data_IF_096701726603
#
_entry.id   IF_096701726603
#
_cell.length_a   1.000
_cell.length_b   1.000
_cell.length_c   1.000
_cell.angle_alpha   90.00
_cell.angle_beta   90.00
_cell.angle_gamma   90.00
#
_symmetry.space_group_name_H-M   'P 1'
#
loop_
_entity.id
_entity.type
_entity.pdbx_description
1 polymer ?
#
# COMPACT_ATOMS: atom_id res chain seq x y z
N UNK A 1 2.76 -5.04 -17.54
CA UNK A 1 3.51 -4.56 -16.15
C UNK A 1 4.94 -5.00 -16.29
N UNK A 2 5.54 -3.66 -16.14
CA UNK A 2 7.02 -3.36 -16.01
C UNK A 2 7.54 -4.59 -14.75
N UNK A 3 8.92 -4.97 -15.27
CA UNK A 3 9.78 -5.34 -13.50
C UNK A 3 10.57 -4.34 -13.57
N UNK A 4 10.81 -4.13 -12.14
CA UNK A 4 11.72 -3.10 -11.66
C UNK A 4 12.96 -4.32 -11.11
N UNK A 5 14.34 -3.78 -11.53
CA UNK A 5 15.38 -4.13 -10.31
C UNK A 5 14.80 -3.94 -8.94
N UNK A 6 15.66 -4.74 -8.09
CA UNK A 6 15.95 -4.24 -6.64
C UNK A 6 17.38 -4.11 -6.08
N UNK A 7 17.41 -2.72 -5.99
CA UNK A 7 18.90 -2.95 -5.36
C UNK A 7 19.19 -1.57 -3.99
N UNK A 8 20.10 -1.46 -3.33
CA UNK A 8 20.63 -0.11 -2.45
C UNK A 8 20.91 0.90 -3.09
N UNK A 9 21.13 1.03 -4.45
CA UNK A 9 21.65 2.26 -5.53
C UNK A 9 21.57 1.66 -6.86
N UNK A 10 21.52 2.74 -7.41
CA UNK A 10 21.62 2.72 -9.03
C UNK A 10 22.14 1.07 -9.87
N UNK A 11 23.45 1.69 -9.57
CA UNK A 11 24.73 0.49 -9.40
C UNK A 11 24.48 -1.10 -8.98
N UNK A 12 23.66 -0.84 -7.70
CA UNK A 12 23.26 -2.72 -7.60
C UNK A 12 22.03 -2.51 -8.54
N UNK A 13 21.13 -1.81 -8.66
CA UNK A 13 20.18 -2.37 -9.98
C UNK A 13 20.36 -2.53 -11.10
N UNK A 14 21.65 -2.38 -11.61
CA UNK A 14 22.53 -2.73 -12.30
C UNK A 14 23.13 -3.72 -12.83
N UNK A 15 23.13 -4.32 -11.50
CA UNK A 15 23.78 -5.82 -11.85
C UNK A 15 23.05 -6.73 -12.60
N UNK A 16 23.99 -7.64 -13.17
CA UNK A 16 23.33 -8.66 -14.04
C UNK A 16 22.45 -9.90 -13.69
N UNK A 17 22.53 -9.82 -12.13
CA UNK A 17 22.17 -10.62 -11.49
C UNK A 17 21.01 -10.17 -10.03
N UNK A 18 20.53 -8.89 -10.48
CA UNK A 18 19.84 -7.79 -9.81
C UNK A 18 18.37 -8.54 -9.49
N UNK A 19 17.91 -9.23 -8.63
CA UNK A 19 16.71 -9.52 -8.74
C UNK A 19 15.38 -8.42 -8.95
N UNK A 20 14.48 -9.27 -9.63
CA UNK A 20 13.33 -8.17 -10.32
C UNK A 20 12.15 -8.52 -9.65
N UNK A 21 11.16 -7.36 -9.63
CA UNK A 21 9.63 -7.53 -9.02
C UNK A 21 9.20 -6.61 -9.49
N UNK A 22 7.40 -6.75 -9.76
CA UNK A 22 6.39 -6.03 -10.66
C UNK A 22 6.04 -5.02 -9.47
N UNK A 23 5.99 -5.49 -7.96
CA UNK A 23 5.85 -4.59 -7.12
C UNK A 23 6.28 -4.44 -6.26
N UNK A 24 5.66 -3.57 -5.13
CA UNK A 24 6.20 -3.15 -4.04
C UNK A 24 6.45 -4.16 -3.20
N UNK A 25 5.07 -4.98 -2.98
CA UNK A 25 4.98 -6.14 -2.37
C UNK A 25 5.33 -7.47 -2.81
N UNK A 26 5.97 -7.41 -3.83
CA UNK A 26 6.93 -8.34 -4.23
C UNK A 26 8.17 -8.19 -4.13
N UNK A 27 8.60 -7.08 -4.29
CA UNK A 27 10.09 -6.86 -3.44
C UNK A 27 10.07 -6.59 -2.12
N UNK A 28 9.58 -6.44 -1.44
CA UNK A 28 9.69 -6.03 0.09
C UNK A 28 9.29 -7.88 0.56
N UNK A 29 8.34 -8.28 -0.39
CA UNK A 29 8.92 -9.97 0.33
C UNK A 29 9.95 -10.89 0.29
N UNK A 30 10.46 -10.29 -1.16
CA UNK A 30 11.72 -10.84 -1.72
C UNK A 30 13.32 -10.16 -0.49
N UNK A 31 12.94 -9.19 -0.21
CA UNK A 31 13.95 -8.51 0.49
C UNK A 31 13.78 -8.13 2.33
N UNK A 32 12.66 -8.94 2.61
CA UNK A 32 12.33 -8.86 3.93
C UNK A 32 11.98 -7.74 4.77
N UNK A 33 11.59 -6.60 3.90
CA UNK A 33 11.71 -5.28 4.24
C UNK A 33 10.66 -4.18 3.45
N UNK A 34 10.08 -2.90 4.00
CA UNK A 34 9.69 -2.06 2.69
C UNK A 34 10.50 -1.82 2.03
N UNK A 35 9.93 -1.20 0.78
CA UNK A 35 10.93 -0.90 -0.42
C UNK A 35 10.03 0.31 -1.05
N UNK A 36 10.33 0.95 -1.72
CA UNK A 36 10.12 2.16 -2.44
C UNK A 36 10.37 2.22 -3.97
N UNK A 37 9.70 2.86 -5.06
CA UNK A 37 10.02 2.89 -6.24
C UNK A 37 11.33 4.11 -6.35
N UNK A 38 12.56 4.03 -6.63
CA UNK A 38 13.23 5.24 -6.51
C UNK A 38 13.49 5.24 -8.12
N UNK A 39 13.80 6.18 -8.29
CA UNK A 39 14.58 6.66 -9.60
C UNK A 39 15.47 7.72 -9.57
N UNK A 40 16.77 7.26 -10.18
CA UNK A 40 18.03 7.74 -10.27
C UNK A 40 18.86 7.81 -11.43
N UNK A 41 19.90 9.12 -11.73
CA UNK A 41 20.16 9.83 -12.81
C UNK A 41 21.96 8.41 -13.01
N UNK A 42 21.39 7.93 -13.97
CA UNK A 42 22.84 7.31 -14.45
C UNK A 42 24.16 8.50 -14.25
N UNK A 43 25.48 8.07 -14.07
CA UNK A 43 25.91 9.07 -14.51
C UNK A 43 26.80 9.61 -15.65
N UNK A 44 26.31 8.58 -17.00
CA UNK A 44 26.57 8.99 -18.17
C UNK A 44 25.65 9.94 -18.51
N UNK A 45 26.27 10.60 -19.84
CA UNK A 45 25.75 11.94 -20.00
C UNK A 45 25.83 11.35 -21.89
N UNK A 46 25.11 12.12 -22.41
CA UNK A 46 24.62 11.92 -23.92
C UNK A 46 24.86 13.15 -24.48
N UNK A 47 25.15 13.35 -26.13
CA UNK A 47 25.23 14.33 -26.27
C UNK A 47 23.71 14.43 -27.62
N UNK A 48 23.18 13.41 -27.64
CA UNK A 48 22.14 12.65 -28.48
C UNK A 48 21.32 11.91 -28.17
N UNK A 49 19.79 11.74 -28.07
CA UNK A 49 19.23 10.79 -27.68
C UNK A 49 19.72 9.27 -28.36
N UNK A 50 19.93 9.39 -29.86
CA UNK A 50 20.24 7.81 -30.40
C UNK A 50 21.69 7.36 -29.47
N UNK A 51 22.21 8.29 -28.84
CA UNK A 51 23.95 7.52 -28.42
C UNK A 51 23.28 7.23 -27.15
N UNK A 52 22.21 7.67 -26.57
CA UNK A 52 21.65 6.99 -25.12
C UNK A 52 21.07 5.49 -25.35
N UNK A 53 20.38 5.63 -26.52
CA UNK A 53 19.66 4.16 -27.11
C UNK A 53 20.94 3.38 -27.14
N UNK A 54 22.01 3.66 -28.40
CA UNK A 54 23.03 2.59 -27.95
C UNK A 54 23.54 2.26 -26.97
N UNK A 55 23.96 2.94 -25.99
CA UNK A 55 24.56 2.73 -24.61
C UNK A 55 23.64 1.68 -23.78
N UNK A 56 22.19 2.05 -23.80
CA UNK A 56 21.28 1.13 -23.39
C UNK A 56 20.38 0.60 -24.06
N UNK A 57 20.50 -0.35 -24.54
CA UNK A 57 20.10 -1.63 -25.87
C UNK A 57 18.30 -1.74 -25.23
N UNK A 58 18.05 -1.55 -23.93
CA UNK A 58 16.52 -1.25 -23.60
C UNK A 58 15.83 -0.09 -22.82
N UNK A 59 16.38 1.30 -23.29
CA UNK A 59 15.80 2.06 -22.96
C UNK A 59 14.49 3.20 -23.30
N UNK A 60 13.83 1.74 -23.89
CA UNK A 60 12.50 1.93 -23.96
C UNK A 60 11.65 0.44 -23.53
N UNK A 61 12.44 -0.10 -23.56
CA UNK A 61 11.49 -1.68 -23.72
C UNK A 61 10.67 -1.71 -22.84
N UNK A 62 11.90 -1.68 -21.45
CA UNK A 62 11.44 -2.24 -20.23
C UNK A 62 10.23 -1.46 -18.97
N UNK A 63 10.52 -0.09 -19.41
CA UNK A 63 10.03 1.10 -18.69
C UNK A 63 10.79 1.51 -17.75
N UNK A 64 11.47 0.52 -17.54
CA UNK A 64 12.71 0.28 -16.02
C UNK A 64 13.80 2.08 -16.67
N UNK A 65 13.83 2.53 -17.66
CA UNK A 65 14.98 4.11 -17.51
C UNK A 65 13.66 5.00 -17.90
N UNK A 66 14.36 6.34 -18.13
CA UNK A 66 13.72 7.44 -18.36
C UNK A 66 14.68 8.24 -18.76
N UNK A 67 14.53 9.03 -20.45
CA UNK A 67 15.62 9.41 -21.22
C UNK A 67 14.90 11.09 -20.22
N UNK A 68 15.83 11.85 -20.08
CA UNK A 68 15.71 12.86 -19.40
C UNK A 68 16.83 13.93 -20.65
N UNK A 69 16.25 15.31 -20.65
CA UNK A 69 17.01 16.34 -21.08
C UNK A 69 17.35 17.29 -19.61
N UNK A 70 18.44 17.58 -18.98
CA UNK A 70 18.78 18.38 -17.95
C UNK A 70 20.80 18.41 -18.62
N UNK A 71 20.97 20.16 -18.00
CA UNK A 71 21.98 20.62 -18.14
C UNK A 71 22.62 20.83 -19.29
N UNK A 72 21.67 20.56 -20.65
CA UNK A 72 22.58 20.59 -22.10
C UNK A 72 22.45 19.43 -22.20
N UNK A 73 22.33 18.18 -21.91
CA UNK A 73 22.82 16.58 -22.10
C UNK A 73 21.53 15.99 -21.94
N UNK A 74 21.81 15.33 -22.62
CA UNK A 74 20.70 13.63 -22.77
C UNK A 74 20.91 12.42 -21.57
N UNK A 75 20.41 12.91 -20.55
CA UNK A 75 20.43 11.57 -19.83
C UNK A 75 19.81 10.51 -19.47
N UNK A 76 19.96 9.59 -18.71
CA UNK A 76 18.88 8.30 -18.28
C UNK A 76 19.17 8.30 -16.81
N UNK A 77 18.00 7.68 -16.39
CA UNK A 77 17.43 7.68 -15.30
C UNK A 77 17.18 6.43 -15.15
N UNK A 78 17.53 4.77 -14.27
CA UNK A 78 16.65 4.06 -13.75
C UNK A 78 15.89 4.40 -12.85
N UNK A 79 14.81 3.10 -13.20
CA UNK A 79 13.81 3.04 -12.02
C UNK A 79 13.92 1.51 -11.68
N UNK A 80 14.14 1.84 -10.34
CA UNK A 80 14.29 0.52 -9.41
C UNK A 80 13.43 0.33 -7.76
N UNK A 81 13.21 -0.70 -7.50
CA UNK A 81 13.02 -0.73 -5.85
C UNK A 81 13.81 -0.80 -5.24
N UNK A 82 14.04 0.34 -4.44
CA UNK A 82 15.03 0.38 -2.92
C UNK A 82 14.84 0.39 -1.78
N UNK A 83 15.39 -0.86 -0.71
CA UNK A 83 15.12 -1.07 -0.01
C UNK A 83 14.94 0.51 0.86
N UNK A 84 13.86 0.58 1.95
CA UNK A 84 13.64 1.59 2.73
C UNK A 84 14.70 1.98 3.77
N UNK A 85 15.30 2.63 4.29
CA UNK A 85 15.68 2.78 5.30
C UNK A 85 15.08 1.74 6.62
N UNK A 86 15.60 1.70 7.46
CA UNK A 86 14.59 1.09 8.74
C UNK A 86 13.96 2.15 8.99
N UNK A 87 12.50 1.47 9.84
CA UNK A 87 11.81 2.17 9.79
C UNK A 87 10.98 2.72 11.49
N UNK A 88 11.15 4.02 11.89
CA UNK A 88 10.95 3.82 13.29
C UNK A 88 10.35 3.38 13.94
N UNK A 89 10.81 2.28 15.14
CA UNK A 89 9.93 2.16 16.28
C UNK A 89 9.46 2.80 16.91
N UNK A 90 7.70 2.87 17.27
CA UNK A 90 6.98 3.46 18.37
C UNK A 90 5.79 2.71 18.65
N UNK A 91 5.24 3.11 19.88
CA UNK A 91 3.77 3.14 19.62
C UNK A 91 2.80 4.24 19.50
N UNK A 92 2.80 4.93 19.04
CA UNK A 92 2.41 5.76 18.30
C UNK A 92 2.32 6.41 16.83
N UNK A 93 2.03 7.19 16.05
CA UNK A 93 2.48 7.69 14.99
C UNK A 93 3.18 8.98 15.18
N UNK A 94 2.28 9.31 15.99
CA UNK A 94 3.14 11.10 17.12
C UNK A 94 4.72 10.86 17.64
N UNK A 95 4.77 9.63 17.97
CA UNK A 95 5.96 9.49 19.13
C UNK A 95 7.07 8.87 17.77
N UNK A 96 6.84 8.00 16.51
CA UNK A 96 7.54 7.84 15.39
C UNK A 96 8.21 8.89 15.37
N UNK A 97 7.40 10.06 15.06
CA UNK A 97 8.03 10.99 14.11
C UNK A 97 8.87 12.14 14.86
N UNK A 98 8.35 12.27 16.33
CA UNK A 98 8.99 12.74 17.61
C UNK A 98 10.49 12.32 18.02
N UNK A 99 9.72 11.08 18.79
CA UNK A 99 10.65 10.78 19.45
C UNK A 99 10.55 8.35 19.73
N UNK A 100 10.73 8.14 18.55
CA UNK A 100 11.17 7.14 17.93
C UNK A 100 12.03 6.29 19.50
N UNK A 101 11.77 4.90 19.86
CA UNK A 101 12.22 4.04 20.67
C UNK A 101 13.43 3.82 20.02
N UNK A 102 13.74 3.08 18.43
CA UNK A 102 14.52 2.91 17.22
C UNK A 102 14.30 2.66 16.17
N UNK A 103 14.90 2.05 15.39
CA UNK A 103 14.90 2.28 14.09
C UNK A 103 14.67 0.51 13.68
N UNK A 104 13.86 -0.13 12.79
CA UNK A 104 14.67 -1.13 12.50
C UNK A 104 13.59 -1.51 11.15
N UNK A 105 14.16 -3.15 10.19
CA UNK A 105 14.19 -3.15 9.03
C UNK A 105 13.20 -4.32 8.87
N UNK A 106 13.44 -5.29 10.09
CA UNK A 106 12.10 -6.63 9.83
C UNK A 106 11.22 -6.15 11.28
N UNK A 107 10.37 -7.39 11.22
CA UNK A 107 9.44 -7.43 12.11
C UNK A 107 10.35 -8.06 13.57
N UNK A 108 11.52 -8.38 13.49
CA UNK A 108 12.46 -9.77 14.68
C UNK A 108 12.65 -8.45 15.25
N UNK A 109 13.34 -7.38 14.56
CA UNK A 109 14.40 -6.30 14.88
C UNK A 109 13.40 -5.43 15.90
N UNK A 110 12.08 -4.88 15.36
CA UNK A 110 11.05 -4.27 15.64
C UNK A 110 10.87 -4.80 16.91
N UNK A 111 10.75 -6.20 16.74
CA UNK A 111 9.96 -6.89 18.32
C UNK A 111 11.06 -6.94 19.44
N UNK A 112 12.11 -6.74 18.97
CA UNK A 112 13.39 -7.30 19.79
C UNK A 112 13.17 -5.45 21.25
N UNK A 113 12.99 -4.41 20.01
CA UNK A 113 13.20 -2.94 20.50
C UNK A 113 11.39 -2.76 21.19
N UNK A 114 10.69 -3.22 20.76
CA UNK A 114 9.73 -3.25 21.12
C UNK A 114 9.35 -4.15 22.78
N UNK A 115 9.95 -4.99 22.83
CA UNK A 115 9.70 -6.02 23.60
C UNK A 115 8.07 -6.97 23.52
N UNK A 116 7.65 -6.67 22.21
CA UNK A 116 6.30 -7.60 21.79
C UNK A 116 6.00 -7.69 20.16
N UNK A 117 4.79 -8.24 19.88
CA UNK A 117 5.21 -8.37 18.54
C UNK A 117 4.82 -7.45 17.71
N UNK A 118 5.56 -7.13 16.38
CA UNK A 118 5.36 -6.31 15.51
C UNK A 118 5.31 -6.23 14.27
N UNK A 119 3.90 -4.72 14.03
CA UNK A 119 3.56 -5.04 12.76
C UNK A 119 4.21 -3.58 11.86
N UNK A 120 4.82 -3.48 10.58
CA UNK A 120 4.87 -1.83 10.26
C UNK A 120 3.26 -1.53 10.13
N UNK A 121 3.06 -0.73 10.19
CA UNK A 121 2.08 0.00 10.28
C UNK A 121 1.89 1.70 9.57
N UNK A 122 1.08 1.78 8.87
CA UNK A 122 0.72 3.41 7.95
C UNK A 122 -0.01 4.32 8.71
N UNK A 123 0.09 5.65 8.81
CA UNK A 123 -0.84 5.91 10.39
C UNK A 123 -0.73 7.39 9.14
N UNK A 124 -1.69 8.15 9.01
CA UNK A 124 -1.79 9.48 9.01
C UNK A 124 -2.20 10.36 9.69
N UNK A 125 -1.12 11.49 9.88
CA UNK A 125 -1.20 12.08 10.79
C UNK A 125 -2.23 13.26 10.73
N UNK A 126 -2.83 14.02 12.35
CA UNK A 126 -3.97 14.87 12.37
C UNK A 126 -3.24 16.10 11.45
N UNK A 127 -2.39 16.37 11.55
CA UNK A 127 -1.97 17.59 11.21
C UNK A 127 -2.11 17.50 9.63
N UNK A 128 -3.23 18.38 9.19
CA UNK A 128 -3.06 19.41 7.55
C UNK A 128 -2.29 20.41 6.78
N UNK A 129 -2.17 20.02 5.81
CA UNK A 129 -1.19 21.36 5.28
C UNK A 129 -2.46 22.15 3.79
N UNK A 130 -1.97 23.52 3.95
CA UNK A 130 -2.46 23.86 2.91
C UNK A 130 -2.31 24.17 1.36
N UNK A 131 -0.93 23.67 1.42
CA UNK A 131 -0.09 23.43 0.13
C UNK A 131 0.97 21.93 0.28
N UNK A 132 0.86 21.41 -0.42
CA UNK A 132 1.73 20.59 -0.68
C UNK A 132 3.25 20.77 -0.90
N UNK A 133 3.69 22.59 -1.18
CA UNK A 133 5.14 22.71 -0.77
C UNK A 133 5.47 23.06 0.82
N UNK A 134 4.06 23.17 1.36
CA UNK A 134 4.31 23.54 2.99
C UNK A 134 4.78 22.16 3.47
N UNK A 135 4.26 21.01 3.20
CA UNK A 135 3.99 19.54 3.66
C UNK A 135 5.40 19.36 3.09
N UNK A 136 6.15 19.31 2.01
CA UNK A 136 7.31 19.04 1.15
C UNK A 136 8.58 19.42 2.28
N UNK A 137 8.12 20.61 2.56
CA UNK A 137 9.63 21.40 3.32
C UNK A 137 9.49 20.73 4.87
N UNK A 138 8.59 20.26 5.14
CA UNK A 138 8.53 19.67 6.71
C UNK A 138 9.07 18.00 6.29
N UNK A 139 8.63 17.42 5.48
CA UNK A 139 8.24 16.29 5.34
C UNK A 139 8.62 15.01 4.39
N UNK A 140 9.56 16.20 3.14
CA UNK A 140 10.22 15.59 2.01
C UNK A 140 11.10 14.64 2.33
N UNK A 141 12.32 15.12 3.04
CA UNK A 141 12.97 14.02 3.71
C UNK A 141 12.66 12.84 4.12
N UNK A 142 11.87 12.51 4.51
CA UNK A 142 11.05 11.32 5.01
C UNK A 142 10.07 10.53 3.85
N UNK A 143 9.27 11.09 3.16
CA UNK A 143 8.45 11.14 1.75
C UNK A 143 9.85 10.54 0.75
N UNK A 144 10.83 11.04 0.30
CA UNK A 144 11.92 10.78 -0.65
C UNK A 144 12.86 9.27 -0.44
N UNK A 145 12.76 8.99 0.92
CA UNK A 145 13.28 7.63 1.54
C UNK A 145 12.26 6.66 1.61
N UNK A 146 10.63 6.83 1.20
CA UNK A 146 9.76 5.96 1.60
C UNK A 146 9.35 5.78 2.89
N UNK A 147 9.85 6.45 3.78
CA UNK A 147 9.07 6.57 5.39
C UNK A 147 8.12 7.24 5.50
N UNK A 148 7.84 7.71 4.25
CA UNK A 148 6.48 9.01 4.31
C UNK A 148 5.83 8.63 3.21
N UNK A 149 4.40 8.93 3.05
CA UNK A 149 3.28 9.00 1.78
C UNK A 149 2.66 10.22 1.82
N UNK A 150 2.34 11.23 0.82
CA UNK A 150 1.25 12.29 0.60
C UNK A 150 0.18 12.32 0.54
N UNK A 151 -0.97 12.18 1.27
CA UNK A 151 -2.23 11.74 1.25
C UNK A 151 -3.19 13.22 1.24
N UNK A 152 -4.40 12.97 0.08
CA UNK A 152 -4.69 14.43 -0.38
C UNK A 152 -6.26 14.05 0.28
N UNK A 153 -6.66 14.92 1.22
CA UNK A 153 -7.93 14.89 1.89
C UNK A 153 -8.97 16.00 1.44
N UNK A 154 -9.79 16.06 1.19
CA UNK A 154 -10.77 17.63 1.53
C UNK A 154 -10.03 18.20 0.85
N UNK A 155 -9.31 18.27 -0.25
CA UNK A 155 -8.51 19.81 -0.81
C UNK A 155 -6.97 20.01 0.15
N UNK A 156 -7.10 19.21 0.87
CA UNK A 156 -5.45 19.59 1.70
C UNK A 156 -4.70 18.36 2.00
N UNK A 157 -3.83 18.53 2.24
CA UNK A 157 -2.30 17.05 2.41
C UNK A 157 -2.02 17.01 3.46
N UNK A 158 -2.49 15.70 3.77
CA UNK A 158 -1.61 15.26 4.82
C UNK A 158 -0.48 14.12 4.49
N UNK A 159 0.45 13.47 6.03
CA UNK A 159 1.33 13.19 5.69
C UNK A 159 0.62 11.42 6.36
N UNK A 160 1.06 10.49 5.78
CA UNK A 160 1.12 9.05 6.35
C UNK A 160 2.40 8.60 6.66
N UNK A 161 2.64 7.92 7.69
CA UNK A 161 4.24 7.25 8.04
C UNK A 161 3.98 6.04 8.10
N UNK A 162 5.42 5.55 7.92
CA UNK A 162 5.26 4.11 7.95
C UNK A 162 6.18 3.58 9.10
N UNK A 163 5.86 2.99 10.25
CA UNK A 163 6.34 2.81 11.35
C UNK A 163 5.98 1.34 12.12
N UNK A 164 6.73 1.24 12.65
CA UNK A 164 6.72 -0.27 13.54
C UNK A 164 6.08 0.00 14.95
N UNK A 165 4.59 -0.48 14.83
CA UNK A 165 4.34 -0.82 15.83
C UNK A 165 3.89 -1.89 17.22
N UNK A 166 3.47 -2.08 17.98
CA UNK A 166 2.78 -3.27 18.95
C UNK A 166 1.78 -3.89 18.22
N UNK A 167 1.86 -5.31 17.44
CA UNK A 167 0.57 -5.66 17.85
C UNK A 167 -0.61 -5.64 18.76
N UNK A 168 -1.26 -4.75 18.46
CA UNK A 168 -2.65 -4.95 19.85
C UNK A 168 -2.95 -6.45 19.57
N UNK A 169 -2.74 -7.33 20.44
CA UNK A 169 -3.47 -8.53 20.06
C UNK A 169 -4.86 -8.41 20.73
N UNK A 170 -5.99 -8.52 19.69
CA UNK A 170 -7.18 -8.93 20.82
C UNK A 170 -7.60 -9.86 21.59
N UNK A 171 -6.54 -10.60 21.68
CA UNK A 171 -6.29 -11.55 22.81
C UNK A 171 -5.71 -11.09 24.40
N UNK A 172 -5.89 -9.70 24.58
CA UNK A 172 -6.07 -9.09 25.23
C UNK A 172 -7.14 -8.34 25.27
N UNK A 173 -8.39 -8.50 25.09
CA UNK A 173 -9.26 -8.03 26.17
C UNK A 173 -8.93 -7.16 27.02
N UNK A 174 -8.72 -6.49 27.46
CA UNK A 174 -9.06 -5.12 28.92
C UNK A 174 -10.01 -6.80 29.61
N UNK A 175 -8.73 -6.79 30.80
CA UNK A 175 -9.35 -7.91 31.73
C UNK A 175 -10.51 -7.28 32.31
N UNK A 176 -11.75 -8.23 32.00
CA UNK A 176 -13.52 -7.75 32.41
C UNK A 176 -13.10 -7.34 33.77
N UNK A 177 -13.56 -6.26 34.24
CA UNK A 177 -13.73 -6.11 36.24
C UNK A 177 -14.19 -7.55 36.44
N UNK A 178 -14.08 -7.71 37.59
CA UNK A 178 -14.71 -8.56 38.10
C UNK A 178 -16.13 -9.14 38.35
N UNK A 179 -16.94 -7.62 38.31
CA UNK A 179 -18.33 -7.81 37.97
C UNK A 179 -18.64 -7.99 36.61
N UNK A 180 -18.09 -7.78 35.73
CA UNK A 180 -18.19 -7.67 33.92
C UNK A 180 -17.91 -9.37 33.60
N UNK A 181 -17.21 -9.79 34.40
CA UNK A 181 -16.92 -11.25 34.25
C UNK A 181 -17.90 -12.15 34.62
N UNK A 182 -18.32 -11.52 36.44
CA UNK A 182 -19.72 -12.41 36.69
C UNK A 182 -20.95 -12.49 36.04
N UNK A 183 -21.14 -10.87 35.34
CA UNK A 183 -22.58 -10.67 34.83
C UNK A 183 -22.35 -11.24 32.98
N UNK A 184 -21.27 -11.85 33.15
CA UNK A 184 -20.57 -12.64 31.15
C UNK A 184 -20.94 -14.09 31.70
N UNK A 185 -20.77 -14.70 32.96
CA UNK A 185 -20.62 -15.81 33.06
C UNK A 185 -22.18 -16.52 33.70
N UNK A 186 -23.05 -15.12 34.52
CA UNK A 186 -24.65 -15.31 34.31
C UNK A 186 -25.54 -15.82 33.12
N UNK A 187 -24.52 -14.45 32.21
CA UNK A 187 -25.26 -14.15 30.52
C UNK A 187 -24.76 -16.11 29.95
N UNK A 188 -23.59 -16.36 29.90
CA UNK A 188 -23.77 -17.54 29.07
C UNK A 188 -24.11 -18.74 29.82
N UNK A 189 -24.38 -18.91 31.67
CA UNK A 189 -25.13 -19.92 31.91
C UNK A 189 -26.66 -19.86 32.03
N UNK A 190 -27.11 -18.66 31.98
CA UNK A 190 -28.61 -18.51 31.54
C UNK A 190 -28.97 -19.46 29.64
N UNK A 191 -30.15 -20.17 30.14
CA UNK A 191 -30.50 -20.88 29.84
C UNK A 191 -31.11 -20.12 28.24
N UNK A 192 -30.38 -20.66 26.98
CA UNK A 192 -30.57 -20.44 25.92
C UNK A 192 -32.41 -20.13 25.12
N UNK A 193 -32.97 -18.98 25.85
CA UNK A 193 -34.57 -19.09 25.48
C UNK A 193 -34.64 -19.17 24.09
N UNK A 194 -34.92 -20.11 23.39
CA UNK A 194 -34.93 -20.45 22.18
C UNK A 194 -36.05 -18.93 21.85
N UNK A 195 -35.55 -18.72 20.32
CA UNK A 195 -36.32 -17.45 20.19
C UNK A 195 -38.04 -17.79 19.77
N UNK A 196 -38.84 -17.09 20.17
CA UNK A 196 -40.36 -17.88 20.03
C UNK A 196 -40.48 -17.81 18.36
N UNK A 197 -40.99 -19.14 18.46
CA UNK A 197 -40.52 -19.37 16.63
C UNK A 197 -41.21 -18.03 15.80
N UNK A 198 -40.20 -17.89 14.89
CA UNK A 198 -40.29 -16.57 13.61
C UNK A 198 -41.72 -16.17 13.30
N UNK A 199 -42.62 -15.20 13.41
CA UNK A 199 -43.63 -14.88 12.82
C UNK A 199 -43.68 -15.24 11.42
N UNK A 200 -44.39 -16.47 10.75
CA UNK A 200 -44.38 -16.18 9.24
C UNK A 200 -43.80 -14.94 8.54
N UNK A 201 -42.86 -14.90 7.77
CA UNK A 201 -43.06 -13.89 7.39
C UNK A 201 -43.81 -14.00 5.82
N UNK A 202 -44.95 -13.04 6.15
CA UNK A 202 -45.79 -12.88 4.54
C UNK A 202 -45.20 -11.85 3.51
N UNK A 203 -44.00 -12.66 3.15
CA UNK A 203 -43.15 -12.61 1.82
C UNK A 203 -44.59 -12.94 0.90
N UNK A 204 -45.36 -11.63 0.37
CA UNK A 204 -45.59 -11.54 -0.64
C UNK A 204 -44.97 -11.09 -1.64
N UNK A 205 -44.84 -12.16 -2.94
CA UNK A 205 -44.14 -12.10 -4.26
C UNK A 205 -44.53 -10.32 -4.34
N UNK A 206 -43.78 -9.78 -4.37
CA UNK A 206 -43.98 -8.58 -5.17
C UNK A 206 -43.47 -8.85 -6.58
N UNK A 207 -44.31 -9.46 -7.29
CA UNK A 207 -45.03 -9.31 -8.55
C UNK A 207 -45.51 -8.83 -9.04
N UNK A 208 -45.13 -7.42 -9.25
CA UNK A 208 -45.95 -6.13 -9.73
C UNK A 208 -44.95 -6.31 -11.05
N UNK A 209 -45.48 -6.64 -12.05
CA UNK A 209 -44.28 -6.42 -13.51
C UNK A 209 -44.74 -4.77 -13.38
N UNK A 210 -43.24 -4.46 -13.70
CA UNK A 210 -43.27 -2.94 -14.02
C UNK A 210 -44.25 -2.36 -15.23
N UNK A 211 -44.70 -1.52 -15.13
CA UNK A 211 -45.48 -1.34 -16.52
C UNK A 211 -44.37 -1.30 -17.95
N UNK A 212 -44.37 -1.95 -18.89
CA UNK A 212 -43.49 -2.26 -20.13
C UNK A 212 -43.19 -0.39 -20.48
N UNK A 213 -42.11 -0.01 -20.45
CA UNK A 213 -42.22 1.28 -21.56
C UNK A 213 -41.93 0.93 -22.89
N UNK A 214 -42.62 1.51 -23.75
CA UNK A 214 -43.37 1.72 -24.81
C UNK A 214 -42.00 2.37 -25.72
N UNK A 215 -41.30 2.61 -25.29
CA UNK A 215 -40.10 3.00 -26.33
C UNK A 215 -38.27 1.83 -25.92
N UNK A 216 -38.62 1.41 -25.09
CA UNK A 216 -37.33 0.33 -25.41
C UNK A 216 -38.10 -0.86 -26.62
N UNK A 217 -37.56 -1.00 -27.82
CA UNK A 217 -37.99 -1.70 -28.26
C UNK A 217 -36.13 -2.93 -28.04
N UNK A 218 -36.06 -3.66 -27.55
CA UNK A 218 -35.26 -4.54 -27.48
C UNK A 218 -35.05 -5.34 -28.90
N UNK A 219 -33.84 -5.72 -29.58
CA UNK A 219 -33.74 -6.04 -30.73
C UNK A 219 -33.74 -7.47 -30.54
N UNK A 220 -34.37 -8.51 -31.21
CA UNK A 220 -34.51 -10.13 -30.98
C UNK A 220 -33.13 -10.46 -31.56
N UNK A 221 -32.09 -10.39 -30.66
CA UNK A 221 -30.76 -11.76 -30.77
C UNK A 221 -31.28 -13.04 -31.17
N UNK A 222 -30.93 -13.75 -32.00
CA UNK A 222 -31.50 -14.61 -32.73
C UNK A 222 -31.20 -15.65 -31.60
N UNK A 223 -32.01 -16.89 -31.04
CA UNK A 223 -31.05 -18.36 -30.51
C UNK A 223 -30.51 -19.04 -31.59
N UNK A 224 -29.45 -19.36 -31.14
CA UNK A 224 -28.32 -20.09 -32.05
C UNK A 224 -29.29 -21.50 -31.75
N UNK A 225 -29.90 -22.07 -32.88
CA UNK A 225 -30.28 -23.54 -32.84
C UNK A 225 -30.07 -24.19 -34.09
N UNK A 226 -29.09 -23.75 -34.66
CA UNK A 226 -29.00 -25.28 -35.94
C UNK A 226 -29.86 -26.20 -36.01
N UNK A 227 -30.97 -26.91 -36.34
CA UNK A 227 -31.08 -28.39 -36.68
C UNK A 227 -30.98 -28.35 -37.99
N UNK A 228 -30.34 -29.81 -38.55
CA UNK A 228 -29.84 -30.07 -39.92
C UNK A 228 -31.17 -30.16 -40.44
N UNK A 229 -31.03 -30.09 -41.62
CA UNK A 229 -31.25 -31.13 -43.25
C UNK A 229 -29.93 -30.83 -43.87
#
# INVERSE_FOLDING_TARGET
MSRFPIGASVRDARAADAPTARTAEEAAARIGGPVFLASEELPESFAAPEAAEAAIPDLYGGGRYELLWRDNSWRVALRYWRPAPPAPVARSVEAAVKRPLGAARTPEEARAILQAPAELATETLPQRYATRARLMARWGALAAVGLAEIVEREGRFAVAVHYWRPIVSPVRAPQLAPAERHELAERIAAPLKGQAPQAPLDIGLFEQPAPENPDIVLAEEGDGRVRGE
#
